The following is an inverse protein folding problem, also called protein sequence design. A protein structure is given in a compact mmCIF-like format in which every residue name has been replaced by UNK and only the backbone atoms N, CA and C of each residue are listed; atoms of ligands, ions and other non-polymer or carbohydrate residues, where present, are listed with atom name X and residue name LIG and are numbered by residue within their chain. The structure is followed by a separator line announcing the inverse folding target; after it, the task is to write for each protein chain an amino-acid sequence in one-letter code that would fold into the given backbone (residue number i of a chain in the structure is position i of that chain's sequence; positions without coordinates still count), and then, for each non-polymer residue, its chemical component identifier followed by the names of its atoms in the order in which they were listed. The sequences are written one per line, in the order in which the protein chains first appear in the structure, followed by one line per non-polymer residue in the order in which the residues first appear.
data_IF_407969377084
#
_entry.id   IF_407969377084
#
_cell.length_a   1.000
_cell.length_b   1.000
_cell.length_c   1.000
_cell.angle_alpha   90.00
_cell.angle_beta   90.00
_cell.angle_gamma   90.00
#
_symmetry.space_group_name_H-M   'P 1'
#
loop_
_entity.id
_entity.type
_entity.pdbx_description
1 polymer ?
#
# COMPACT_ATOMS: atom_id res chain seq x y z
N UNK A 1 30.71 26.80 -5.80
CA UNK A 1 30.09 25.47 -5.19
C UNK A 1 30.26 25.53 -3.79
N UNK A 2 29.33 24.89 -2.82
CA UNK A 2 29.37 24.49 -1.61
C UNK A 2 30.42 23.46 -1.51
N UNK A 3 30.85 23.20 -0.40
CA UNK A 3 32.38 21.84 0.25
C UNK A 3 31.40 20.61 0.08
N UNK A 4 31.72 19.60 0.53
CA UNK A 4 31.73 18.57 0.47
C UNK A 4 30.20 18.33 1.63
N UNK A 5 31.30 19.05 2.81
CA UNK A 5 30.44 18.77 4.18
C UNK A 5 29.15 19.52 4.13
N UNK A 6 29.12 20.59 3.71
CA UNK A 6 27.91 21.54 3.95
C UNK A 6 26.21 20.72 3.12
N UNK A 7 27.01 20.20 1.66
CA UNK A 7 25.84 19.24 0.92
C UNK A 7 25.19 18.41 1.73
N UNK A 8 26.11 17.62 2.53
CA UNK A 8 25.76 16.51 3.38
C UNK A 8 25.18 16.96 4.74
N UNK A 9 25.33 17.92 5.14
CA UNK A 9 24.28 18.56 5.89
C UNK A 9 23.37 19.10 5.54
N UNK A 10 23.42 19.96 4.80
CA UNK A 10 21.91 20.21 4.20
C UNK A 10 21.18 19.03 4.02
N UNK A 11 21.22 18.07 3.32
CA UNK A 11 20.47 16.58 2.64
C UNK A 11 20.48 16.10 4.66
N UNK A 12 21.07 15.44 5.07
CA UNK A 12 21.10 15.47 6.64
C UNK A 12 19.89 16.06 7.56
N UNK A 13 20.33 17.08 7.43
CA UNK A 13 19.06 18.33 7.92
C UNK A 13 17.71 18.04 7.49
N UNK A 14 17.52 18.21 6.02
CA UNK A 14 16.36 18.08 5.73
C UNK A 14 16.02 16.64 5.40
N UNK A 15 16.62 15.80 5.55
CA UNK A 15 16.20 14.66 5.02
C UNK A 15 15.25 13.94 6.62
N UNK A 16 16.38 14.62 7.38
CA UNK A 16 15.57 14.26 9.48
C UNK A 16 14.32 15.04 9.13
N UNK A 17 14.00 16.32 8.99
CA UNK A 17 13.02 17.02 8.69
C UNK A 17 11.94 16.15 8.25
N UNK A 18 12.19 15.58 6.84
CA UNK A 18 11.36 14.93 6.44
C UNK A 18 10.72 13.76 7.05
N UNK A 19 11.98 13.07 7.19
CA UNK A 19 11.20 11.73 8.31
C UNK A 19 10.43 11.89 9.03
N UNK A 20 11.10 12.72 10.10
CA UNK A 20 10.26 13.36 11.38
C UNK A 20 8.42 13.56 10.97
N UNK A 21 8.30 13.77 9.70
CA UNK A 21 6.75 13.65 9.50
C UNK A 21 6.01 12.91 8.26
N UNK A 22 6.75 11.66 8.08
CA UNK A 22 6.59 10.53 7.01
C UNK A 22 6.72 9.71 7.23
N UNK A 23 5.97 8.29 7.18
CA UNK A 23 6.73 7.24 6.77
C UNK A 23 7.11 7.02 5.28
N UNK A 24 8.23 6.87 5.12
CA UNK A 24 8.57 6.68 3.56
C UNK A 24 9.37 5.53 3.01
N UNK A 25 10.03 4.74 1.93
CA UNK A 25 9.96 4.42 1.01
C UNK A 25 11.68 5.14 1.21
N UNK A 26 12.46 3.53 0.82
CA UNK A 26 14.19 4.16 0.68
C UNK A 26 13.84 5.14 -1.22
N UNK A 27 13.09 4.57 -2.20
CA UNK A 27 13.01 5.26 -3.33
C UNK A 27 12.29 6.12 -3.24
N UNK A 28 11.44 6.72 -2.52
CA UNK A 28 10.53 7.81 -1.85
C UNK A 28 11.52 8.89 -1.55
N UNK A 29 12.61 8.28 -0.32
CA UNK A 29 13.24 9.07 0.43
C UNK A 29 14.57 10.15 -0.36
N UNK A 30 14.83 8.83 -1.33
CA UNK A 30 15.94 9.13 -2.71
C UNK A 30 15.55 10.15 -3.43
N UNK A 31 14.41 9.91 -4.38
CA UNK A 31 13.31 11.09 -4.86
C UNK A 31 13.40 12.78 -4.28
N UNK A 32 13.08 12.07 -2.73
CA UNK A 32 12.87 13.78 -2.14
C UNK A 32 13.99 14.10 -1.83
N UNK A 33 15.36 13.52 -1.37
CA UNK A 33 16.82 14.18 -1.61
C UNK A 33 17.39 14.64 -3.04
N UNK A 34 17.25 14.33 -4.05
CA UNK A 34 17.38 14.19 -5.04
C UNK A 34 16.94 15.84 -5.34
N UNK A 35 15.30 15.86 -5.05
CA UNK A 35 14.67 17.20 -5.72
C UNK A 35 15.64 18.26 -4.80
N UNK A 36 16.10 18.26 -3.50
CA UNK A 36 16.49 19.03 -2.66
C UNK A 36 18.07 19.36 -3.14
N UNK A 37 18.96 18.71 -3.36
CA UNK A 37 20.47 18.43 -4.24
C UNK A 37 20.30 19.17 -5.84
N UNK A 38 19.23 19.02 -6.30
CA UNK A 38 18.99 19.57 -7.14
C UNK A 38 18.90 21.46 -7.07
N UNK A 39 18.42 21.50 -6.29
CA UNK A 39 17.90 23.33 -6.38
C UNK A 39 18.99 23.99 -5.61
N UNK A 40 20.01 22.82 -4.44
CA UNK A 40 21.17 23.46 -3.68
C UNK A 40 22.33 23.15 -4.49
N UNK A 41 22.77 22.26 -5.37
CA UNK A 41 24.21 22.17 -6.36
C UNK A 41 23.21 22.15 -7.44
N UNK A 42 23.30 22.85 -8.20
CA UNK A 42 22.25 22.22 -9.51
C UNK A 42 23.59 22.07 -10.66
N UNK A 43 24.76 22.68 -10.49
CA UNK A 43 25.81 22.27 -11.50
C UNK A 43 26.74 21.26 -10.82
N UNK A 44 26.04 20.53 -10.00
CA UNK A 44 27.28 19.05 -9.21
C UNK A 44 26.68 18.13 -10.34
N UNK A 45 27.30 17.27 -10.71
CA UNK A 45 27.41 16.16 -11.32
C UNK A 45 26.77 14.92 -11.34
N UNK A 46 25.68 14.44 -11.91
CA UNK A 46 24.60 13.30 -11.53
C UNK A 46 25.36 12.36 -10.66
N UNK A 47 26.68 11.95 -11.14
CA UNK A 47 27.23 10.89 -10.35
C UNK A 47 27.61 11.41 -8.60
N UNK A 48 28.22 12.65 -8.49
CA UNK A 48 28.14 13.27 -7.28
C UNK A 48 26.97 13.14 -6.33
N UNK A 49 25.48 13.84 -7.04
CA UNK A 49 24.61 13.93 -6.28
C UNK A 49 23.97 12.54 -5.92
N UNK A 50 23.73 11.53 -7.03
CA UNK A 50 23.78 10.54 -6.24
C UNK A 50 24.84 9.49 -5.22
N UNK A 51 26.27 10.03 -5.45
CA UNK A 51 26.99 9.50 -3.90
C UNK A 51 26.46 10.37 -2.92
N UNK A 52 25.73 11.41 -2.55
CA UNK A 52 25.71 12.02 -1.40
C UNK A 52 24.40 11.87 -1.16
N UNK A 53 23.10 11.27 -2.19
CA UNK A 53 22.33 10.87 -1.68
C UNK A 53 21.94 9.41 -1.01
N UNK A 54 22.78 8.54 -1.78
CA UNK A 54 23.08 7.19 -0.69
C UNK A 54 23.57 6.95 0.20
N UNK A 55 24.63 8.26 0.52
CA UNK A 55 25.41 8.37 1.57
C UNK A 55 24.44 8.56 2.62
N UNK A 56 23.38 9.42 2.72
CA UNK A 56 22.15 9.97 3.64
C UNK A 56 21.61 8.63 3.83
N UNK A 57 21.32 7.92 2.19
CA UNK A 57 20.11 6.99 2.41
C UNK A 57 19.96 6.31 3.46
N UNK A 58 21.95 5.50 3.37
CA UNK A 58 22.02 4.04 3.91
C UNK A 58 22.32 4.60 5.00
N UNK A 59 22.68 5.89 5.62
CA UNK A 59 22.79 6.43 7.22
C UNK A 59 21.71 6.31 8.07
N UNK A 60 20.30 6.78 6.97
CA UNK A 60 18.90 7.07 7.82
C UNK A 60 18.47 5.47 7.98
N UNK A 61 18.84 4.56 6.81
CA UNK A 61 18.65 2.60 7.05
C UNK A 61 19.01 2.25 8.01
N UNK A 62 20.41 2.57 8.36
CA UNK A 62 21.31 1.54 9.59
C UNK A 62 20.56 2.57 11.01
N UNK A 63 20.31 4.02 10.72
CA UNK A 63 19.18 4.34 11.96
C UNK A 63 17.98 4.24 11.92
N UNK A 64 17.60 3.10 11.12
CA UNK A 64 16.51 2.53 11.00
C UNK A 64 14.94 3.52 11.03
N UNK A 65 15.39 4.98 10.35
CA UNK A 65 14.84 5.76 9.90
C UNK A 65 13.75 5.82 8.65
N UNK A 66 14.48 4.83 7.74
CA UNK A 66 13.73 4.62 6.52
C UNK A 66 14.34 2.64 6.56
N UNK A 67 12.73 2.13 6.49
CA UNK A 67 12.60 1.15 6.17
C UNK A 67 11.37 0.50 5.73
N UNK A 68 11.89 0.01 4.59
CA UNK A 68 10.38 -0.37 3.63
C UNK A 68 9.99 -1.95 3.97
N UNK A 69 10.42 -2.56 4.45
CA UNK A 69 9.84 -3.63 5.31
C UNK A 69 8.69 -3.22 6.20
N UNK A 70 9.14 -2.43 7.40
CA UNK A 70 7.94 -1.34 8.26
C UNK A 70 7.47 -0.63 7.34
N UNK A 71 7.45 -0.01 6.60
CA UNK A 71 6.57 0.72 5.12
C UNK A 71 5.33 -0.28 5.14
N UNK A 72 6.15 -1.40 4.28
CA UNK A 72 5.13 -2.10 3.61
C UNK A 72 3.92 -2.63 4.64
N UNK A 73 4.95 -3.75 5.85
CA UNK A 73 3.80 -3.44 6.92
C UNK A 73 2.74 -3.09 6.96
N UNK A 74 2.62 -1.92 7.58
CA UNK A 74 1.97 -0.93 7.76
C UNK A 74 0.80 -0.24 6.63
N UNK A 75 1.17 -0.65 5.47
CA UNK A 75 0.57 -0.15 4.17
C UNK A 75 -0.06 -1.56 3.87
N UNK A 76 0.49 -2.59 3.98
CA UNK A 76 -0.75 -4.20 3.91
C UNK A 76 -1.85 -4.35 4.93
N UNK A 77 -1.53 -3.95 6.08
CA UNK A 77 -2.82 -3.76 6.91
C UNK A 77 -3.60 -2.89 6.84
N UNK A 78 -3.11 -1.55 6.50
CA UNK A 78 -3.69 -0.54 5.75
C UNK A 78 -5.08 -0.79 4.74
N UNK A 79 -4.30 -1.35 3.49
CA UNK A 79 -5.42 -2.19 2.70
C UNK A 79 -6.16 -3.60 3.17
N UNK A 80 -5.66 -4.03 3.38
CA UNK A 80 -6.70 -5.55 4.30
C UNK A 80 -7.77 -5.13 5.05
N UNK A 81 -7.49 -4.29 5.89
CA UNK A 81 -8.36 -3.50 6.79
C UNK A 81 -9.21 -2.74 5.66
N UNK A 82 -9.07 -2.25 4.89
CA UNK A 82 -9.65 -2.05 4.09
C UNK A 82 -10.63 -2.53 2.80
N UNK A 83 -10.39 -3.70 2.71
CA UNK A 83 -11.12 -4.82 1.24
C UNK A 83 -10.13 -4.05 0.26
N UNK A 84 -8.67 -4.36 0.42
CA UNK A 84 -7.99 -4.64 -0.67
C UNK A 84 -7.66 -6.08 -1.30
N UNK A 85 -7.17 -6.30 -2.17
CA UNK A 85 -7.33 -7.70 -2.65
C UNK A 85 -5.54 -8.01 -2.49
N UNK A 86 -5.18 -8.82 -2.37
CA UNK A 86 -3.54 -9.87 -3.19
C UNK A 86 -3.03 -8.78 -4.41
N UNK A 87 -3.86 -8.64 -4.99
CA UNK A 87 -3.18 -7.67 -6.57
C UNK A 87 -3.24 -5.93 -5.90
N UNK A 88 -4.26 -5.83 -5.24
CA UNK A 88 -3.96 -3.73 -4.91
C UNK A 88 -2.23 -3.90 -4.32
N UNK A 89 -2.73 -4.80 -3.18
CA UNK A 89 -1.14 -4.50 -2.50
C UNK A 89 -0.30 -4.54 -3.43
N UNK A 90 0.25 -5.31 -4.11
CA UNK A 90 1.43 -5.65 -4.55
C UNK A 90 1.58 -4.73 -6.20
N UNK A 91 0.71 -4.12 -6.39
CA UNK A 91 0.81 -2.68 -7.01
C UNK A 91 1.31 -1.56 -6.26
N UNK A 92 0.38 -1.61 -5.40
CA UNK A 92 1.00 -0.44 -4.40
C UNK A 92 2.14 -0.30 -3.65
N UNK A 93 2.41 -1.22 -3.31
CA UNK A 93 4.02 -1.55 -2.96
C UNK A 93 5.21 -1.21 -4.10
N UNK A 94 4.56 -1.93 -5.07
CA UNK A 94 5.50 -1.74 -6.29
C UNK A 94 5.34 -0.28 -6.73
N UNK A 95 4.58 0.24 -6.80
CA UNK A 95 4.51 1.51 -6.62
C UNK A 95 5.29 2.54 -6.42
N UNK A 96 5.40 2.21 -4.90
CA UNK A 96 6.51 3.01 -4.09
C UNK A 96 8.13 2.08 -4.07
N UNK A 97 8.20 1.60 -4.98
CA UNK A 97 9.39 1.08 -5.44
C UNK A 97 10.12 0.11 -4.21
N UNK A 98 9.66 -0.84 -3.40
CA UNK A 98 9.82 -1.67 -2.42
C UNK A 98 10.04 -2.84 -3.57
N UNK A 99 11.07 -3.46 -2.67
CA UNK A 99 11.50 -4.91 -3.69
C UNK A 99 10.63 -5.95 -3.68
N UNK A 100 11.00 -6.71 -4.35
CA UNK A 100 9.96 -7.84 -5.00
C UNK A 100 10.24 -9.23 -4.04
N UNK A 101 11.26 -9.21 -3.33
CA UNK A 101 10.84 -10.05 -2.42
C UNK A 101 10.68 -9.43 -0.84
N UNK A 102 10.45 -8.22 -0.67
CA UNK A 102 9.78 -7.86 0.64
C UNK A 102 8.26 -7.56 0.11
N UNK A 103 7.81 -7.37 -1.19
CA UNK A 103 5.98 -7.46 -1.64
C UNK A 103 5.86 -9.11 -1.72
N UNK A 104 6.25 -9.60 -2.09
CA UNK A 104 6.28 -10.94 -1.44
C UNK A 104 6.09 -11.69 -0.20
N UNK A 105 6.83 -11.53 0.47
CA UNK A 105 7.01 -11.66 2.14
C UNK A 105 5.42 -10.87 2.50
N UNK A 106 5.99 -9.63 2.43
CA UNK A 106 3.85 -9.07 2.92
C UNK A 106 2.78 -9.46 2.48
N UNK A 107 3.05 -9.69 1.05
CA UNK A 107 1.82 -10.25 -0.01
C UNK A 107 0.90 -11.53 1.16
N UNK A 108 2.41 -12.26 1.32
CA UNK A 108 1.94 -13.66 1.93
C UNK A 108 1.28 -13.86 3.53
N UNK A 109 2.41 -12.45 4.37
CA UNK A 109 1.80 -12.66 5.45
C UNK A 109 0.10 -11.92 5.74
N UNK A 110 -0.27 -11.22 4.91
CA UNK A 110 -1.81 -10.62 4.80
C UNK A 110 -2.60 -11.82 4.07
N UNK A 111 -2.29 -12.17 2.83
CA UNK A 111 -2.83 -13.08 2.07
C UNK A 111 -2.39 -14.60 1.71
N UNK A 112 -2.19 -15.33 2.66
CA UNK A 112 -1.55 -16.83 2.89
C UNK A 112 -2.37 -17.70 1.89
N UNK A 113 -3.80 -17.00 1.97
CA UNK A 113 -4.84 -18.39 1.57
C UNK A 113 -5.72 -17.71 1.23
N UNK A 114 -6.98 -18.60 0.71
CA UNK A 114 -7.92 -18.19 -0.24
C UNK A 114 -8.88 -17.30 0.65
N UNK A 115 -8.98 -17.80 1.82
CA UNK A 115 -9.84 -17.19 2.71
C UNK A 115 -9.61 -16.12 3.32
N UNK A 116 -8.09 -15.15 3.05
CA UNK A 116 -7.55 -13.67 3.18
C UNK A 116 -8.29 -13.63 2.04
N UNK A 117 -8.53 -13.51 1.37
CA UNK A 117 -8.95 -12.76 0.00
C UNK A 117 -10.43 -12.55 0.06
N UNK A 118 -11.29 -13.66 0.88
CA UNK A 118 -12.63 -13.52 0.74
C UNK A 118 -13.01 -12.54 2.01
N UNK A 119 -12.40 -12.79 3.16
CA UNK A 119 -12.15 -12.08 4.52
C UNK A 119 -12.13 -10.15 4.14
N UNK A 120 -10.98 -10.07 3.28
CA UNK A 120 -10.87 -8.54 2.76
C UNK A 120 -11.40 -8.08 1.62
N UNK A 121 -12.59 -9.20 0.86
CA UNK A 121 -13.54 -8.72 0.04
C UNK A 121 -14.98 -8.79 1.00
N UNK A 122 -14.94 -9.27 1.89
CA UNK A 122 -16.27 -9.26 2.67
C UNK A 122 -15.93 -8.09 3.63
N UNK A 123 -15.12 -7.64 3.97
CA UNK A 123 -14.86 -6.20 4.48
C UNK A 123 -14.63 -5.12 3.84
N UNK A 124 -14.79 -5.09 2.83
CA UNK A 124 -15.36 -4.31 1.63
C UNK A 124 -16.89 -4.24 1.20
N UNK A 125 -17.12 -4.97 1.05
CA UNK A 125 -18.63 -5.42 0.69
C UNK A 125 -19.52 -4.47 1.99
N UNK A 126 -18.80 -5.20 3.46
CA UNK A 126 -19.70 -4.75 4.41
C UNK A 126 -19.65 -3.10 4.41
N UNK A 127 -18.56 -2.63 4.06
CA UNK A 127 -17.95 -1.12 4.31
C UNK A 127 -19.14 -0.17 3.10
N UNK A 128 -19.22 -0.67 1.88
CA UNK A 128 -19.93 -0.47 0.81
C UNK A 128 -20.99 -0.41 0.74
N UNK A 129 -22.05 -1.52 1.94
CA UNK A 129 -23.64 -1.76 1.95
C UNK A 129 -23.64 -2.55 0.82
N UNK A 130 -22.89 -3.20 0.07
CA UNK A 130 -23.38 -4.16 -1.70
C UNK A 130 -22.96 -5.66 -0.76
N UNK A 131 -23.84 -6.32 -1.76
CA UNK A 131 -24.21 -7.85 -1.66
C UNK A 131 -24.91 -8.59 -0.23
N UNK A 132 -24.36 -8.95 0.46
CA UNK A 132 -25.54 -9.73 1.51
C UNK A 132 -25.38 -8.26 2.97
N UNK A 133 -24.91 -6.89 2.35
CA UNK A 133 -25.30 -5.95 3.56
C UNK A 133 -25.45 -5.13 2.59
N UNK A 134 -26.53 -5.20 1.70
CA UNK A 134 -27.43 -4.00 1.04
C UNK A 134 -28.71 -4.31 1.65
N UNK A 135 -29.02 -3.18 1.91
CA UNK A 135 -30.03 -2.74 2.92
C UNK A 135 -32.01 -2.02 2.27
N UNK A 136 -31.34 -1.56 0.65
CA UNK A 136 -32.64 -1.23 0.27
C UNK A 136 -33.37 -2.01 -0.23
N UNK A 137 -34.79 -1.57 -0.76
CA UNK A 137 -35.77 -2.71 -1.62
C UNK A 137 -35.09 -3.37 -3.00
N UNK A 138 -34.98 -4.44 -2.79
CA UNK A 138 -34.69 -5.48 -4.48
C UNK A 138 -35.93 -4.66 -5.50
N UNK A 139 -37.12 -4.27 -4.94
CA UNK A 139 -38.28 -4.50 -5.71
C UNK A 139 -37.90 -3.49 -6.73
N UNK A 140 -37.51 -2.56 -6.64
CA UNK A 140 -38.00 -1.22 -7.42
C UNK A 140 -36.45 -0.92 -8.19
N UNK A 141 -35.26 -2.03 -7.76
CA UNK A 141 -34.13 -1.99 -8.86
C UNK A 141 -33.71 -2.70 -9.42
N UNK A 142 -33.70 -2.60 -10.76
CA UNK A 142 -33.17 -4.00 -11.68
C UNK A 142 -32.01 -4.59 -11.24
N UNK A 143 -32.51 -6.08 -10.44
CA UNK A 143 -31.18 -6.32 -10.15
C UNK A 143 -29.97 -6.86 -10.58
N UNK A 144 -30.31 -7.10 -12.07
CA UNK A 144 -28.78 -8.09 -12.60
C UNK A 144 -28.23 -6.55 -12.61
N UNK A 145 -28.35 -5.45 -13.41
CA UNK A 145 -27.68 -4.18 -13.02
C UNK A 145 -27.07 -3.77 -12.32
N UNK A 146 -27.66 -4.53 -10.99
CA UNK A 146 -27.10 -3.66 -9.15
C UNK A 146 -26.09 -5.01 -9.25
N UNK A 147 -26.22 -6.03 -9.02
CA UNK A 147 -25.13 -7.46 -9.27
C UNK A 147 -23.70 -6.79 -10.06
N UNK A 148 -24.20 -6.35 -11.68
CA UNK A 148 -23.23 -6.34 -12.23
C UNK A 148 -21.68 -5.05 -11.63
N UNK A 149 -22.69 -3.90 -11.06
CA UNK A 149 -22.01 -2.73 -10.38
C UNK A 149 -21.43 -3.19 -9.15
N UNK A 150 -21.79 -4.25 -8.72
CA UNK A 150 -21.41 -4.96 -7.20
C UNK A 150 -19.88 -5.71 -7.53
N UNK A 151 -20.48 -6.68 -8.60
CA UNK A 151 -18.47 -7.32 -9.72
C UNK A 151 -17.98 -5.62 -9.92
N UNK A 152 -18.35 -5.47 -10.48
CA UNK A 152 -17.32 -4.07 -10.87
C UNK A 152 -16.42 -3.22 -9.55
N UNK A 153 -17.46 -3.29 -8.84
CA UNK A 153 -16.78 -2.57 -7.34
C UNK A 153 -15.80 -2.96 -7.03
N UNK A 154 -15.98 -4.66 -6.91
CA UNK A 154 -14.88 -5.63 -6.46
C UNK A 154 -13.70 -5.88 -7.17
N UNK A 155 -13.77 -5.59 -8.43
CA UNK A 155 -12.84 -5.89 -9.69
C UNK A 155 -11.96 -5.17 -9.64
N UNK A 156 -12.61 -3.55 -9.38
CA UNK A 156 -11.59 -1.92 -9.34
C UNK A 156 -11.04 -2.00 -8.31
N UNK A 157 -11.17 -3.09 -7.04
CA UNK A 157 -10.56 -3.47 -6.03
C UNK A 157 -9.06 -4.39 -6.26
N UNK A 158 -9.50 -4.85 -7.29
CA UNK A 158 -8.04 -5.89 -7.46
C UNK A 158 -8.89 -7.39 -7.81
N UNK A 159 -9.31 -7.58 -7.12
CA UNK A 159 -10.64 -9.02 -6.29
C UNK A 159 -10.84 -10.04 -8.32
N UNK A 160 -10.41 -11.20 -7.89
CA UNK A 160 -10.77 -12.17 -9.31
C UNK A 160 -12.33 -12.67 -9.00
N UNK A 161 -12.59 -12.45 -10.48
CA UNK A 161 -14.25 -13.01 -10.47
C UNK A 161 -14.70 -14.08 -9.94
N UNK A 162 -13.80 -15.14 -9.11
CA UNK A 162 -13.46 -16.33 -8.30
C UNK A 162 -13.47 -16.00 -7.21
N UNK A 163 -13.32 -14.93 -6.59
CA UNK A 163 -13.41 -14.48 -4.92
C UNK A 163 -14.91 -13.77 -4.96
N UNK A 164 -15.22 -12.97 -6.07
CA UNK A 164 -16.33 -12.40 -5.92
C UNK A 164 -17.58 -12.90 -6.60
N UNK A 165 -17.41 -14.29 -7.01
CA UNK A 165 -18.67 -15.05 -7.12
C UNK A 165 -18.60 -15.79 -5.48
N UNK A 166 -17.44 -16.38 -4.92
CA UNK A 166 -17.57 -17.18 -3.52
C UNK A 166 -18.25 -15.55 -2.71
N UNK A 167 -17.63 -14.63 -2.64
CA UNK A 167 -18.08 -13.22 -1.53
C UNK A 167 -19.64 -13.18 -1.75
N UNK A 168 -20.49 -13.33 -3.28
CA UNK A 168 -21.61 -13.39 -3.14
C UNK A 168 -22.32 -14.74 -2.79
N UNK A 169 -22.20 -15.68 -3.13
CA UNK A 169 -22.59 -17.08 -2.61
C UNK A 169 -22.71 -17.07 -0.79
N UNK A 170 -21.83 -16.47 -0.42
CA UNK A 170 -22.33 -16.46 1.30
C UNK A 170 -23.70 -15.14 1.59
N UNK A 171 -24.37 -16.18 1.79
CA UNK A 171 -26.17 -15.68 2.27
C UNK A 171 -26.29 -15.48 3.47
N UNK A 172 -25.60 -15.85 4.25
CA UNK A 172 -25.58 -16.14 5.98
C UNK A 172 -24.84 -14.68 6.30
N UNK A 173 -25.30 -14.17 7.22
CA UNK A 173 -24.76 -12.68 7.72
C UNK A 173 -23.83 -13.25 9.32
N UNK A 174 -24.22 -14.25 9.83
CA UNK A 174 -23.27 -14.75 10.88
C UNK A 174 -21.86 -15.50 10.15
N UNK A 175 -22.26 -16.16 9.51
CA UNK A 175 -20.63 -16.73 8.44
C UNK A 175 -20.21 -15.38 8.00
N UNK A 176 -20.47 -14.48 7.11
CA UNK A 176 -19.78 -13.38 7.29
C UNK A 176 -19.07 -12.64 7.77
N UNK A 177 -19.92 -12.55 9.08
CA UNK A 177 -19.01 -11.77 10.37
C UNK A 177 -17.97 -12.39 11.01
N UNK A 178 -18.54 -13.69 10.83
CA UNK A 178 -17.06 -15.03 11.53
C UNK A 178 -15.83 -14.71 10.46
N UNK A 179 -16.61 -14.83 9.21
CA UNK A 179 -15.09 -14.62 8.16
C UNK A 179 -14.12 -13.07 8.42
N UNK A 180 -15.08 -12.28 8.44
CA UNK A 180 -14.91 -10.84 8.60
C UNK A 180 -13.78 -10.95 10.20
N UNK A 181 -14.22 -11.18 11.41
CA UNK A 181 -13.47 -11.14 12.52
C UNK A 181 -12.43 -12.36 12.95
N UNK A 182 -12.11 -12.73 11.68
CA UNK A 182 -11.10 -13.85 11.72
C UNK A 182 -9.88 -13.09 12.22
N UNK A 183 -8.48 -13.11 13.01
CA UNK A 183 -7.23 -12.82 12.91
C UNK A 183 -6.75 -13.23 11.85
N UNK A 184 -6.03 -13.01 11.12
CA UNK A 184 -5.04 -13.13 9.65
C UNK A 184 -3.58 -12.91 10.25
#
# INVERSE_FOLDING_TARGET
MNNENEILDFLNKNGLRYLSKFETTESQFKSFLKKKIDVFEPNLSPYKKNEFINLITEKMKKLNYVNDLRYSEIKGEKIFNSGGSKKLLKFKLDEKGIDHDVIEKITDKFFSNKLDEIQSALIYTKKKKIGLFYRKDLNKIDASNLKNKWFGALARRGFSYETDKKVFEIDNLSEAENIINRTV
#
